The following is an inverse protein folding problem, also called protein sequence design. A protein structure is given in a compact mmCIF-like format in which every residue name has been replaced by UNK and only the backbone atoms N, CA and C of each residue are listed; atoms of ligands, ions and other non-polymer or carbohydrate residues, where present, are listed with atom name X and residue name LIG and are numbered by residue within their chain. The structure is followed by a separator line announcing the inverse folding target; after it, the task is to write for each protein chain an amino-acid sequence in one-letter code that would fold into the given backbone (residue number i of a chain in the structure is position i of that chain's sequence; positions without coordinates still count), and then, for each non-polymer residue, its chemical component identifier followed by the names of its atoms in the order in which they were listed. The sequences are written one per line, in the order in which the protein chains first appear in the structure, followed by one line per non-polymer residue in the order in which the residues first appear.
data_IF_432161984347
#
_entry.id   IF_432161984347
#
_cell.length_a   1.000
_cell.length_b   1.000
_cell.length_c   1.000
_cell.angle_alpha   90.00
_cell.angle_beta   90.00
_cell.angle_gamma   90.00
#
_symmetry.space_group_name_H-M   'P 1'
#
loop_
_entity.id
_entity.type
_entity.pdbx_description
1 polymer ?
#
# COMPACT_ATOMS: atom_id res chain seq x y z
N UNK A 1 -38.15 49.10 -34.14
CA UNK A 1 -37.22 49.46 -32.94
C UNK A 1 -37.63 48.23 -31.73
N UNK A 2 -36.43 47.21 -31.68
CA UNK A 2 -36.78 46.05 -30.82
C UNK A 2 -35.15 46.58 -30.14
N UNK A 3 -35.28 46.81 -28.49
CA UNK A 3 -34.22 46.80 -27.86
C UNK A 3 -33.56 45.34 -27.33
N UNK A 4 -32.32 45.57 -27.89
CA UNK A 4 -31.70 44.21 -27.36
C UNK A 4 -30.93 44.50 -26.16
N UNK A 5 -31.50 43.41 -24.83
CA UNK A 5 -31.00 43.46 -23.44
C UNK A 5 -29.52 43.14 -23.42
N UNK A 6 -28.73 43.77 -23.35
CA UNK A 6 -26.48 43.87 -23.09
C UNK A 6 -26.57 43.23 -21.81
N UNK A 7 -27.78 43.36 -20.91
CA UNK A 7 -27.27 42.62 -19.10
C UNK A 7 -27.32 40.74 -18.92
N UNK A 8 -27.20 40.64 -20.11
CA UNK A 8 -27.46 38.71 -20.24
C UNK A 8 -26.47 37.72 -20.29
N UNK A 9 -24.98 38.99 -21.04
CA UNK A 9 -24.08 38.56 -21.63
C UNK A 9 -22.95 38.46 -20.75
N UNK A 10 -22.93 39.61 -19.55
CA UNK A 10 -21.79 39.52 -19.01
C UNK A 10 -22.18 38.43 -17.63
N UNK A 11 -22.96 37.87 -17.32
CA UNK A 11 -22.89 37.11 -16.20
C UNK A 11 -22.36 35.23 -16.46
N UNK A 12 -22.78 35.02 -17.65
CA UNK A 12 -22.08 33.81 -18.30
C UNK A 12 -20.67 33.80 -18.50
N UNK A 13 -19.83 34.68 -18.32
CA UNK A 13 -18.21 34.65 -18.50
C UNK A 13 -17.74 34.42 -17.29
N UNK A 14 -17.84 35.12 -16.23
CA UNK A 14 -17.27 35.23 -14.55
C UNK A 14 -17.35 33.79 -14.54
N UNK A 15 -18.65 33.02 -14.59
CA UNK A 15 -18.84 32.09 -13.77
C UNK A 15 -17.69 30.41 -14.62
N UNK A 16 -17.27 31.02 -16.12
CA UNK A 16 -17.04 29.49 -16.20
C UNK A 16 -15.39 29.72 -16.27
N UNK A 17 -14.66 31.38 -16.27
CA UNK A 17 -13.62 31.53 -15.49
C UNK A 17 -12.90 31.12 -14.26
N UNK A 18 -13.66 30.79 -13.47
CA UNK A 18 -13.38 30.44 -12.21
C UNK A 18 -13.68 28.81 -11.88
N UNK A 19 -13.81 27.95 -12.15
CA UNK A 19 -13.75 26.60 -13.12
C UNK A 19 -12.51 25.90 -13.28
N UNK A 20 -11.31 27.05 -13.44
CA UNK A 20 -10.06 26.26 -14.03
C UNK A 20 -9.10 26.71 -13.38
N UNK A 21 -9.60 27.14 -12.11
CA UNK A 21 -8.40 27.34 -11.32
C UNK A 21 -7.71 26.90 -9.96
N UNK A 22 -8.66 25.44 -9.90
CA UNK A 22 -8.33 25.15 -8.18
C UNK A 22 -8.53 23.55 -8.89
N UNK A 23 -7.56 22.67 -10.15
CA UNK A 23 -6.43 22.00 -10.36
C UNK A 23 -4.84 22.34 -9.46
N UNK A 24 -4.93 22.32 -8.14
CA UNK A 24 -4.04 22.20 -7.54
C UNK A 24 -3.30 20.82 -8.12
N UNK A 25 -2.41 21.14 -8.97
CA UNK A 25 -1.91 19.95 -9.69
C UNK A 25 -1.24 19.18 -8.40
N UNK A 26 -2.34 18.08 -7.64
CA UNK A 26 -1.68 17.43 -6.48
C UNK A 26 -0.42 17.15 -6.92
N UNK A 27 0.95 17.14 -5.70
CA UNK A 27 2.11 16.69 -6.41
C UNK A 27 1.60 15.23 -6.17
N UNK A 28 2.00 14.51 -7.42
CA UNK A 28 2.07 13.07 -7.96
C UNK A 28 2.95 12.28 -6.90
N UNK A 29 1.52 11.98 -5.85
CA UNK A 29 2.08 10.57 -5.40
C UNK A 29 3.02 9.75 -5.91
N UNK A 30 4.21 9.50 -5.22
CA UNK A 30 5.53 8.60 -5.14
C UNK A 30 4.54 7.51 -6.40
N UNK A 31 5.06 6.58 -6.98
CA UNK A 31 4.31 5.14 -7.80
C UNK A 31 5.40 4.74 -6.82
N UNK A 32 4.49 3.38 -7.33
CA UNK A 32 5.66 2.00 -6.79
C UNK A 32 7.05 1.91 -7.76
N UNK A 33 7.76 1.15 -6.54
CA UNK A 33 8.98 1.20 -7.73
C UNK A 33 8.98 0.14 -9.10
N UNK A 34 10.17 0.71 -9.78
CA UNK A 34 10.21 -0.43 -11.04
C UNK A 34 10.40 -1.92 -10.70
N UNK A 35 10.22 -2.86 -11.43
CA UNK A 35 10.36 -4.45 -11.00
C UNK A 35 11.66 -5.03 -12.07
N UNK A 36 12.54 -5.84 -11.14
CA UNK A 36 13.28 -6.30 -12.05
C UNK A 36 13.47 -7.94 -12.62
N UNK A 37 13.28 -8.58 -13.93
CA UNK A 37 13.09 -9.28 -13.75
C UNK A 37 11.69 -10.38 -13.56
N UNK A 38 11.82 -11.70 -13.45
CA UNK A 38 11.13 -13.01 -13.13
C UNK A 38 10.55 -12.93 -11.74
N UNK A 39 9.76 -13.57 -11.29
CA UNK A 39 9.43 -13.43 -9.68
C UNK A 39 10.03 -14.78 -8.87
N UNK A 40 10.32 -15.01 -7.49
CA UNK A 40 10.21 -15.79 -6.50
C UNK A 40 8.69 -16.49 -6.57
N UNK A 41 8.82 -17.34 -6.19
CA UNK A 41 7.28 -18.08 -5.09
C UNK A 41 6.84 -17.26 -4.64
N UNK A 42 5.35 -17.35 -4.23
CA UNK A 42 4.45 -16.84 -2.91
C UNK A 42 5.41 -17.38 -1.82
N UNK A 43 5.57 -16.82 -0.75
CA UNK A 43 5.84 -17.63 0.41
C UNK A 43 7.32 -17.88 0.29
N UNK A 44 8.07 -18.20 -0.69
CA UNK A 44 9.27 -18.87 -0.99
C UNK A 44 9.88 -18.74 0.05
N UNK A 45 10.93 -19.68 0.88
CA UNK A 45 12.03 -19.61 1.78
C UNK A 45 12.84 -19.44 0.86
N UNK A 46 13.67 -18.49 1.03
CA UNK A 46 15.13 -18.64 0.95
C UNK A 46 16.00 -18.22 1.70
N UNK A 47 16.37 -19.97 1.90
CA UNK A 47 18.09 -20.00 2.63
C UNK A 47 19.25 -19.23 2.36
N UNK A 48 19.23 -18.47 3.27
CA UNK A 48 20.88 -18.23 2.80
C UNK A 48 22.18 -18.26 3.69
N UNK A 49 23.51 -18.61 3.45
CA UNK A 49 24.57 -18.75 3.93
C UNK A 49 25.88 -17.80 3.72
N UNK A 50 26.84 -17.86 4.62
CA UNK A 50 27.75 -17.28 4.44
C UNK A 50 28.64 -17.55 3.18
N UNK A 51 29.55 -17.09 2.09
CA UNK A 51 30.25 -17.72 1.16
C UNK A 51 31.62 -18.11 2.02
N UNK A 52 32.01 -19.34 1.86
CA UNK A 52 32.92 -19.93 2.23
C UNK A 52 34.49 -19.06 1.90
N UNK A 53 35.35 -18.99 2.61
CA UNK A 53 36.62 -18.37 2.32
C UNK A 53 36.26 -16.77 2.10
N UNK A 54 34.77 -15.83 1.90
CA UNK A 54 34.74 -14.94 1.59
C UNK A 54 33.40 -14.19 3.11
N UNK A 55 33.39 -14.60 4.19
CA UNK A 55 32.89 -14.62 4.87
C UNK A 55 32.72 -12.83 5.61
N UNK A 56 31.38 -12.37 6.03
CA UNK A 56 31.40 -11.02 6.38
C UNK A 56 31.68 -11.37 8.13
N UNK A 57 32.78 -9.83 8.41
CA UNK A 57 33.02 -9.85 9.71
C UNK A 57 31.82 -10.13 10.93
N UNK A 58 31.92 -10.16 12.00
CA UNK A 58 30.81 -10.69 12.85
C UNK A 58 29.56 -9.36 12.78
N UNK A 59 29.68 -8.21 13.13
CA UNK A 59 29.22 -6.97 12.89
C UNK A 59 28.18 -6.78 11.46
N UNK A 60 29.06 -7.26 10.59
CA UNK A 60 28.39 -7.18 8.96
C UNK A 60 27.77 -8.32 9.07
N UNK A 61 27.69 -9.34 9.92
CA UNK A 61 26.72 -10.73 9.48
C UNK A 61 25.81 -10.77 9.96
N UNK A 62 25.77 -9.69 11.81
CA UNK A 62 24.68 -8.96 12.13
C UNK A 62 23.04 -8.11 11.48
N UNK A 63 24.32 -7.02 10.89
CA UNK A 63 23.55 -6.02 10.04
C UNK A 63 23.02 -7.14 8.95
N UNK A 64 23.49 -7.65 8.44
CA UNK A 64 22.89 -8.56 7.41
C UNK A 64 21.69 -9.67 7.84
N UNK A 65 21.76 -10.16 9.05
CA UNK A 65 20.51 -10.75 9.62
C UNK A 65 19.73 -9.75 10.11
N UNK A 66 19.87 -9.10 10.70
CA UNK A 66 18.66 -7.75 10.71
C UNK A 66 18.28 -7.13 10.32
N UNK A 67 19.02 -6.94 8.44
CA UNK A 67 18.24 -6.38 7.19
C UNK A 67 16.96 -7.38 6.67
N UNK A 68 17.70 -8.55 6.76
CA UNK A 68 16.61 -9.70 6.46
C UNK A 68 15.50 -9.90 7.02
N UNK A 69 15.44 -9.62 8.29
CA UNK A 69 14.48 -9.77 9.38
C UNK A 69 13.63 -8.56 9.13
N UNK A 70 14.02 -7.31 8.79
CA UNK A 70 13.55 -5.87 8.47
C UNK A 70 12.28 -6.72 7.05
N UNK A 71 13.07 -6.81 5.82
CA UNK A 71 12.74 -7.32 4.84
C UNK A 71 12.03 -8.33 4.58
N UNK A 72 11.72 -9.67 5.82
CA UNK A 72 10.66 -10.41 6.17
C UNK A 72 9.57 -9.63 6.97
N UNK A 73 9.31 -8.85 7.91
CA UNK A 73 8.90 -8.25 8.48
C UNK A 73 7.92 -6.89 8.31
N UNK A 74 8.66 -6.22 7.12
CA UNK A 74 8.03 -4.83 6.30
C UNK A 74 7.37 -5.14 4.97
N UNK A 75 7.90 -6.18 4.29
CA UNK A 75 7.16 -6.84 3.08
C UNK A 75 5.78 -6.51 2.61
N UNK A 76 5.08 -6.65 3.61
CA UNK A 76 3.43 -6.38 3.74
C UNK A 76 2.89 -6.96 2.14
N UNK A 77 3.32 -8.31 1.82
CA UNK A 77 2.90 -8.80 1.02
C UNK A 77 3.36 -10.31 0.51
N UNK A 78 2.88 -11.67 0.05
CA UNK A 78 3.36 -12.43 -0.08
C UNK A 78 4.97 -13.03 -0.69
N UNK A 79 5.38 -11.73 -0.82
CA UNK A 79 7.13 -12.22 -1.34
C UNK A 79 7.52 -13.08 -0.93
N UNK A 80 9.05 -13.23 -0.58
CA UNK A 80 9.93 -14.37 -0.30
C UNK A 80 10.45 -14.02 1.12
N UNK A 81 10.43 -15.13 1.92
CA UNK A 81 11.33 -14.55 2.83
C UNK A 81 12.61 -15.11 3.06
N UNK A 82 13.52 -14.23 3.47
CA UNK A 82 15.36 -14.77 3.90
C UNK A 82 15.50 -15.36 4.92
N UNK A 83 16.04 -16.43 5.21
CA UNK A 83 16.27 -16.80 6.34
C UNK A 83 18.00 -17.48 6.44
N UNK A 84 18.51 -17.14 7.43
CA UNK A 84 19.97 -17.78 7.57
C UNK A 84 20.06 -19.04 7.62
N UNK A 85 20.55 -19.95 6.98
CA UNK A 85 21.17 -21.01 7.44
C UNK A 85 22.52 -21.84 7.15
N UNK A 86 23.06 -22.31 7.65
CA UNK A 86 24.65 -22.82 7.92
C UNK A 86 24.82 -23.18 6.16
N UNK A 87 23.58 -24.28 6.05
CA UNK A 87 23.47 -25.36 4.76
C UNK A 87 22.82 -24.02 3.41
N UNK A 88 22.22 -23.24 3.67
CA UNK A 88 21.62 -22.50 2.76
C UNK A 88 21.80 -22.52 1.47
N UNK A 89 21.08 -22.24 0.51
CA UNK A 89 22.10 -22.77 -1.10
C UNK A 89 22.03 -21.07 -1.43
N UNK A 90 21.98 -20.08 -0.91
CA UNK A 90 22.06 -18.74 -1.54
C UNK A 90 23.43 -18.59 -1.10
N UNK A 91 24.46 -17.89 -1.55
CA UNK A 91 25.60 -17.23 -0.71
C UNK A 91 25.14 -16.23 -0.62
N UNK A 92 26.05 -15.43 0.68
CA UNK A 92 26.50 -14.12 0.72
C UNK A 92 28.13 -13.57 1.07
N UNK A 93 28.72 -13.48 0.33
CA UNK A 93 30.06 -12.97 0.25
C UNK A 93 30.54 -11.51 1.12
N UNK A 94 31.46 -11.18 1.22
CA UNK A 94 32.58 -10.06 1.94
C UNK A 94 33.94 -10.07 1.49
N UNK A 95 34.30 -8.77 0.66
CA UNK A 95 35.71 -8.70 0.41
C UNK A 95 36.24 -8.99 -1.44
N UNK A 96 37.41 -9.00 -1.27
CA UNK A 96 37.79 -8.23 -2.52
C UNK A 96 36.91 -8.87 -3.76
N UNK A 97 36.51 -10.26 -3.44
CA UNK A 97 36.13 -11.04 -4.52
C UNK A 97 34.81 -10.48 -5.16
N UNK A 98 33.87 -9.15 -4.32
CA UNK A 98 32.74 -8.89 -4.65
C UNK A 98 33.21 -8.39 -6.40
N UNK A 99 31.89 -9.51 -6.97
CA UNK A 99 32.03 -8.78 -8.29
C UNK A 99 30.76 -7.40 -8.80
N UNK A 100 30.71 -6.43 -7.81
CA UNK A 100 29.59 -5.60 -8.26
C UNK A 100 30.60 -4.73 -9.29
N UNK A 101 29.56 -3.62 -9.81
CA UNK A 101 29.94 -2.60 -10.89
C UNK A 101 31.16 -1.81 -9.98
N UNK A 102 31.61 -0.72 -11.12
CA UNK A 102 32.62 -0.20 -10.97
C UNK A 102 32.44 0.76 -9.21
N UNK A 103 31.20 0.90 -8.76
CA UNK A 103 31.28 2.20 -7.89
C UNK A 103 30.41 1.29 -7.15
N UNK A 104 29.26 -0.13 -6.92
CA UNK A 104 29.09 -0.92 -6.08
C UNK A 104 29.69 -1.17 -4.80
N UNK A 105 28.69 -0.92 -3.86
CA UNK A 105 29.24 -1.09 -2.48
C UNK A 105 28.98 -2.41 -1.96
N UNK A 106 27.62 -2.85 -2.28
CA UNK A 106 27.34 -4.17 -2.47
C UNK A 106 26.71 -4.50 -3.92
N UNK A 107 26.23 -5.28 -4.08
CA UNK A 107 25.38 -6.25 -4.66
C UNK A 107 24.72 -7.48 -5.20
N UNK A 108 24.01 -8.04 -6.26
CA UNK A 108 23.42 -9.27 -5.84
C UNK A 108 23.39 -9.92 -7.83
N UNK A 109 22.94 -10.99 -7.34
CA UNK A 109 22.68 -11.72 -8.52
C UNK A 109 21.70 -12.70 -8.06
N UNK A 110 20.18 -12.70 -9.34
CA UNK A 110 19.61 -13.23 -9.00
C UNK A 110 18.65 -14.09 -10.25
N UNK A 111 18.02 -15.23 -10.19
CA UNK A 111 17.70 -16.26 -11.23
C UNK A 111 16.35 -16.74 -10.42
N UNK A 112 15.37 -15.95 -10.26
CA UNK A 112 13.79 -16.25 -9.72
C UNK A 112 13.60 -17.54 -10.83
N UNK A 113 12.67 -18.92 -10.06
CA UNK A 113 13.10 -19.16 -8.97
C UNK A 113 13.68 -20.14 -8.17
N UNK A 114 15.06 -19.44 -8.41
CA UNK A 114 15.65 -20.77 -8.33
C UNK A 114 16.88 -20.52 -6.96
N UNK A 115 17.37 -19.09 -7.45
CA UNK A 115 18.34 -18.34 -6.45
C UNK A 115 18.97 -17.44 -6.16
N UNK A 116 19.63 -16.92 -5.36
CA UNK A 116 20.44 -15.61 -5.44
C UNK A 116 21.74 -15.47 -4.50
N UNK A 117 22.06 -14.73 -5.13
CA UNK A 117 23.98 -14.06 -4.22
C UNK A 117 23.74 -12.88 -3.91
N UNK A 118 24.62 -12.72 -2.97
CA UNK A 118 25.18 -11.30 -2.82
C UNK A 118 26.30 -11.13 -2.20
N UNK A 119 26.89 -9.46 -2.13
CA UNK A 119 28.57 -9.74 -1.99
C UNK A 119 28.29 -7.84 -1.88
N UNK A 120 29.44 -7.70 -0.23
CA UNK A 120 29.65 -6.95 -0.11
C UNK A 120 31.27 -6.45 -0.09
N UNK A 121 31.73 -4.91 -0.74
CA UNK A 121 32.77 -4.46 -0.81
C UNK A 121 33.31 -4.69 0.98
N UNK A 122 34.99 -5.18 0.82
CA UNK A 122 35.02 -4.53 2.32
C UNK A 122 35.13 -3.40 2.63
N UNK A 123 35.31 -3.33 4.60
CA UNK A 123 35.56 -2.47 4.51
C UNK A 123 36.93 -1.76 4.67
N UNK A 124 37.18 -0.24 3.68
CA UNK A 124 38.58 0.41 3.88
C UNK A 124 39.21 0.14 1.58
N UNK A 125 37.98 -0.45 1.17
CA UNK A 125 38.10 -0.68 -0.11
C UNK A 125 37.99 0.77 -0.94
N UNK A 126 38.98 1.21 -1.52
CA UNK A 126 39.68 2.22 -2.38
C UNK A 126 38.24 2.43 -3.54
N UNK A 127 38.15 3.60 -3.76
CA UNK A 127 37.33 3.90 -4.88
C UNK A 127 37.40 5.26 -5.36
N UNK A 128 37.39 5.47 -6.65
CA UNK A 128 37.78 7.17 -7.04
C UNK A 128 37.31 7.87 -6.04
N UNK A 129 36.17 8.03 -5.60
CA UNK A 129 35.35 8.78 -4.65
C UNK A 129 36.07 9.01 -3.45
N UNK A 130 36.71 7.86 -2.77
CA UNK A 130 37.53 7.74 -1.27
C UNK A 130 37.17 6.51 -0.74
N UNK A 131 37.55 6.19 0.19
CA UNK A 131 37.20 4.61 1.30
C UNK A 131 36.16 4.53 1.53
N UNK A 132 35.81 3.17 1.14
CA UNK A 132 34.40 2.81 1.98
C UNK A 132 34.79 2.46 3.36
N UNK A 133 33.56 2.86 4.42
CA UNK A 133 33.14 3.09 5.53
C UNK A 133 32.01 2.52 6.15
N UNK A 134 31.84 1.26 6.63
CA UNK A 134 30.48 0.61 6.92
C UNK A 134 30.33 1.27 8.41
N UNK A 135 29.48 1.76 8.47
CA UNK A 135 29.03 1.92 10.14
C UNK A 135 29.17 1.16 11.35
N UNK A 136 28.58 -0.04 11.12
CA UNK A 136 29.02 -1.23 12.01
C UNK A 136 30.59 -1.76 12.29
N UNK A 137 31.47 -1.11 11.34
CA UNK A 137 32.80 -1.88 11.81
C UNK A 137 32.96 -0.17 12.62
N UNK A 138 32.89 0.14 13.33
CA UNK A 138 33.38 1.14 14.67
C UNK A 138 32.72 0.78 15.34
N UNK A 139 32.62 1.16 16.64
CA UNK A 139 32.21 1.67 18.03
C UNK A 139 31.88 2.63 17.71
N UNK A 140 31.98 3.76 17.21
CA UNK A 140 31.39 5.31 17.21
C UNK A 140 31.76 5.23 15.73
N UNK A 141 30.74 5.38 15.10
CA UNK A 141 30.17 5.64 13.60
C UNK A 141 30.79 6.99 13.41
N UNK A 142 31.61 6.81 12.16
CA UNK A 142 32.50 8.58 11.43
C UNK A 142 31.38 9.14 10.80
N UNK A 143 32.07 10.23 10.63
CA UNK A 143 30.93 10.52 9.19
C UNK A 143 31.21 10.57 7.98
N UNK A 144 30.16 9.86 7.27
CA UNK A 144 30.83 8.90 6.17
C UNK A 144 30.67 7.75 5.64
N UNK A 145 30.26 6.90 6.90
CA UNK A 145 30.32 5.54 6.86
C UNK A 145 28.71 5.33 6.26
N UNK A 146 28.31 4.12 5.60
CA UNK A 146 27.47 3.19 4.85
C UNK A 146 27.05 2.51 6.13
N UNK A 147 25.54 2.29 6.38
CA UNK A 147 24.82 1.97 6.78
C UNK A 147 24.89 0.11 6.65
N UNK A 148 25.21 -0.85 6.77
CA UNK A 148 25.74 -2.15 6.64
C UNK A 148 24.59 -2.78 6.21
N UNK A 149 23.28 -2.48 7.64
CA UNK A 149 21.95 -3.00 7.57
C UNK A 149 21.17 -2.24 6.16
N UNK A 150 20.67 -1.15 6.10
CA UNK A 150 20.13 -0.24 4.94
C UNK A 150 20.59 -1.01 3.66
N UNK A 151 21.90 -1.07 3.10
CA UNK A 151 22.76 -1.66 1.98
C UNK A 151 22.08 -2.90 2.16
N UNK A 152 22.26 -3.61 2.70
CA UNK A 152 21.72 -4.98 3.00
C UNK A 152 19.51 -5.15 2.42
N UNK A 153 19.36 -4.38 3.11
CA UNK A 153 17.87 -4.31 2.88
C UNK A 153 17.57 -4.26 1.44
N UNK A 154 18.38 -2.93 0.80
CA UNK A 154 18.30 -2.85 -0.47
C UNK A 154 18.66 -3.59 -1.41
N UNK A 155 19.51 -4.08 -0.74
CA UNK A 155 20.03 -5.90 -1.84
C UNK A 155 18.66 -6.88 -1.63
N UNK A 156 18.68 -7.02 -0.65
CA UNK A 156 17.40 -8.05 -0.32
C UNK A 156 16.03 -7.65 -1.26
N UNK A 157 15.95 -6.04 -1.33
CA UNK A 157 14.85 -5.30 -2.27
C UNK A 157 14.97 -5.93 -3.57
N UNK A 158 16.14 -5.68 -4.24
CA UNK A 158 16.26 -5.94 -5.26
C UNK A 158 16.30 -8.25 -5.57
N UNK A 159 16.58 -8.37 -4.20
CA UNK A 159 16.41 -9.71 -4.79
C UNK A 159 14.86 -10.42 -4.76
N UNK A 160 13.77 -9.62 -3.97
CA UNK A 160 12.79 -9.79 -4.31
C UNK A 160 12.20 -9.61 -5.36
N UNK A 161 12.23 -8.40 -6.15
CA UNK A 161 12.35 -8.13 -7.29
C UNK A 161 12.40 -6.50 -7.54
N UNK A 162 12.90 -5.58 -6.70
CA UNK A 162 12.86 -4.10 -6.63
C UNK A 162 13.87 -3.77 -7.72
N UNK A 163 13.17 -2.74 -8.21
CA UNK A 163 14.21 -1.60 -9.12
C UNK A 163 14.89 -0.67 -8.19
N UNK A 164 15.79 0.02 -8.40
CA UNK A 164 15.94 1.50 -7.96
C UNK A 164 15.09 2.11 -8.44
N UNK A 165 14.39 2.92 -7.38
CA UNK A 165 13.16 3.68 -6.94
C UNK A 165 13.41 5.28 -7.90
N UNK A 166 12.85 6.02 -8.61
CA UNK A 166 12.58 7.41 -9.01
C UNK A 166 13.63 8.32 -7.83
N UNK A 167 15.37 8.57 -8.44
CA UNK A 167 16.03 9.96 -7.52
C UNK A 167 14.99 11.07 -7.57
N UNK A 168 14.71 11.58 -6.75
CA UNK A 168 14.34 13.09 -7.61
C UNK A 168 14.96 14.45 -6.99
N UNK A 169 15.13 15.19 -7.44
CA UNK A 169 16.20 16.22 -7.20
C UNK A 169 15.97 16.93 -5.44
N UNK A 170 14.75 17.01 -5.11
CA UNK A 170 14.27 17.03 -3.76
C UNK A 170 14.54 16.56 -2.54
N UNK A 171 15.20 15.26 -2.77
CA UNK A 171 15.48 13.75 -2.02
C UNK A 171 13.96 13.24 -0.87
N UNK A 172 12.64 13.83 -1.28
CA UNK A 172 11.81 12.97 -0.30
C UNK A 172 11.83 11.39 -1.18
N UNK A 173 12.07 10.94 -2.01
CA UNK A 173 12.26 9.77 -2.75
C UNK A 173 13.11 8.27 -1.58
N UNK A 174 13.73 9.40 -0.71
CA UNK A 174 14.34 7.89 0.56
C UNK A 174 13.71 8.08 1.68
N UNK A 175 12.55 9.02 1.55
CA UNK A 175 11.86 8.39 2.80
C UNK A 175 10.54 7.29 2.07
N UNK A 176 10.71 7.12 0.85
CA UNK A 176 9.51 6.51 0.29
C UNK A 176 9.76 4.98 -0.21
N UNK A 177 11.16 5.20 -0.67
CA UNK A 177 12.13 3.15 -0.92
C UNK A 177 13.33 3.34 -0.34
N UNK A 178 13.45 1.87 0.20
CA UNK A 178 14.79 1.56 0.49
C UNK A 178 16.00 1.08 -0.76
N UNK A 179 15.29 1.10 -1.85
CA UNK A 179 16.45 0.61 -2.77
C UNK A 179 16.33 1.09 -4.17
N UNK A 180 17.74 1.88 -3.84
CA UNK A 180 17.70 3.16 -4.27
C UNK A 180 18.94 3.10 -5.48
N UNK A 181 19.36 4.08 -6.16
CA UNK A 181 20.36 4.19 -6.96
C UNK A 181 21.77 4.51 -6.42
N UNK A 182 21.50 5.51 -5.40
CA UNK A 182 22.58 6.50 -4.62
C UNK A 182 22.28 6.01 -3.02
N UNK A 183 23.28 5.31 -2.81
CA UNK A 183 23.21 5.20 -1.42
C UNK A 183 23.76 6.47 -0.85
N UNK A 184 23.53 6.72 0.71
CA UNK A 184 24.16 7.78 1.11
C UNK A 184 24.70 7.85 2.27
N UNK A 185 25.63 8.47 2.03
CA UNK A 185 27.30 8.54 3.40
C UNK A 185 26.64 9.58 4.54
N UNK A 186 25.53 10.35 4.78
CA UNK A 186 25.27 11.12 5.49
C UNK A 186 23.46 11.19 5.17
N UNK A 187 23.32 10.47 5.65
CA UNK A 187 21.46 10.36 5.52
C UNK A 187 21.23 11.49 6.87
N UNK A 188 19.66 12.01 6.22
CA UNK A 188 19.11 13.04 7.29
C UNK A 188 18.18 11.96 7.78
N UNK A 189 18.20 12.34 8.78
CA UNK A 189 17.34 11.87 9.68
C UNK A 189 15.92 11.13 9.24
N UNK A 190 15.98 10.12 9.25
CA UNK A 190 14.72 8.89 8.45
C UNK A 190 15.36 8.11 6.89
N UNK A 191 16.54 8.78 6.93
CA UNK A 191 17.12 7.92 5.52
C UNK A 191 17.94 6.69 5.38
N UNK A 192 18.35 6.24 6.77
CA UNK A 192 18.60 4.97 7.05
C UNK A 192 17.55 4.62 7.42
N UNK A 193 17.30 3.85 6.41
CA UNK A 193 15.80 2.90 6.71
C UNK A 193 15.84 1.20 6.83
N UNK A 194 15.42 1.04 7.99
CA UNK A 194 15.99 -0.45 8.76
C UNK A 194 13.80 -1.32 8.51
N UNK A 195 13.10 -0.70 7.31
CA UNK A 195 12.23 -1.15 6.82
C UNK A 195 11.85 -0.80 5.19
N UNK A 196 11.46 -1.58 4.77
CA UNK A 196 10.46 -1.54 3.47
C UNK A 196 9.76 -0.24 3.52
N UNK A 197 10.31 1.06 2.73
CA UNK A 197 9.82 1.86 2.30
C UNK A 197 7.79 2.20 1.61
N UNK A 198 7.05 2.95 1.53
CA UNK A 198 5.91 2.58 1.27
C UNK A 198 6.09 1.92 -0.25
N UNK A 199 6.99 2.77 -1.22
CA UNK A 199 6.98 2.63 -2.52
C UNK A 199 7.62 0.57 -2.94
N UNK A 200 8.52 0.78 -2.38
CA UNK A 200 8.88 -0.75 -2.33
C UNK A 200 7.91 -1.61 -1.82
N UNK A 201 7.23 -1.09 -0.83
CA UNK A 201 5.63 -2.64 -0.68
C UNK A 201 5.03 -2.27 -1.63
N UNK A 202 3.99 -1.47 -2.04
CA UNK A 202 3.38 -1.01 -3.17
C UNK A 202 3.68 -1.92 -4.15
N UNK A 203 5.28 -2.17 -5.18
CA UNK A 203 5.51 -2.87 -5.72
C UNK A 203 5.22 -4.58 -5.09
N UNK A 204 5.90 -4.71 -3.97
CA UNK A 204 5.83 -6.33 -3.53
C UNK A 204 4.27 -6.46 -3.75
N UNK A 205 3.36 -5.53 -3.21
CA UNK A 205 2.04 -5.80 -2.87
C UNK A 205 1.32 -6.36 -4.52
N UNK A 206 1.95 -5.38 -5.47
CA UNK A 206 1.31 -5.67 -7.23
C UNK A 206 1.53 -7.34 -7.19
N UNK A 207 3.17 -7.20 -7.57
CA UNK A 207 4.00 -8.21 -8.01
C UNK A 207 3.87 -9.49 -7.13
N UNK A 208 3.26 -9.93 -5.60
CA UNK A 208 3.35 -10.95 -4.87
C UNK A 208 1.77 -10.88 -4.22
N UNK A 209 1.12 -9.81 -4.69
CA UNK A 209 -0.47 -9.88 -3.64
C UNK A 209 -0.15 -9.52 -2.26
N UNK A 210 -1.21 -9.13 -1.41
CA UNK A 210 -1.01 -9.26 0.04
C UNK A 210 -1.36 -10.25 1.17
N UNK A 211 -0.84 -10.23 2.06
CA UNK A 211 -1.18 -11.93 2.90
C UNK A 211 -1.96 -11.81 2.85
N UNK A 212 -3.47 -11.33 3.21
CA UNK A 212 -4.57 -11.52 3.79
C UNK A 212 -5.95 -10.50 3.00
N UNK A 213 -7.18 -10.37 3.35
CA UNK A 213 -8.20 -9.86 2.94
C UNK A 213 -8.16 -8.29 4.18
N UNK A 214 -7.42 -8.18 5.08
CA UNK A 214 -7.33 -7.27 6.22
C UNK A 214 -6.02 -7.11 5.90
N UNK A 215 -4.97 -7.19 5.34
CA UNK A 215 -3.72 -6.32 4.99
C UNK A 215 -3.98 -4.68 4.52
N UNK A 216 -3.48 -4.01 4.87
CA UNK A 216 -3.18 -2.04 4.01
C UNK A 216 -2.48 -2.61 3.16
N UNK A 217 -3.03 -1.62 2.23
CA UNK A 217 -2.39 -1.37 0.73
C UNK A 217 -1.34 -0.27 1.37
N UNK A 218 -0.28 -0.29 0.74
CA UNK A 218 0.57 0.85 0.58
C UNK A 218 0.36 1.65 0.19
N UNK A 219 0.54 3.60 0.74
CA UNK A 219 0.14 4.46 0.42
C UNK A 219 0.93 5.02 -0.93
N UNK A 220 1.83 4.45 -1.27
CA UNK A 220 1.91 4.70 -2.87
C UNK A 220 1.44 4.02 -3.92
N UNK A 221 0.45 3.22 -3.24
CA UNK A 221 -0.54 2.82 -4.28
C UNK A 221 -1.92 3.80 -4.66
N UNK A 222 -2.64 4.19 -5.66
CA UNK A 222 -4.18 4.66 -5.89
C UNK A 222 -4.70 3.84 -6.64
N UNK A 223 -5.55 2.70 -5.51
CA UNK A 223 -6.71 1.48 -5.96
C UNK A 223 -7.78 1.83 -5.65
N UNK A 224 -8.72 1.84 -7.00
CA UNK A 224 -10.33 2.19 -6.91
C UNK A 224 -10.35 0.98 -6.16
N UNK A 225 -12.04 1.09 -5.30
CA UNK A 225 -12.82 -0.24 -4.97
C UNK A 225 -14.11 -0.06 -5.06
N UNK A 226 -14.71 -1.29 -4.75
CA UNK A 226 -16.46 -1.03 -5.46
C UNK A 226 -17.33 -1.67 -4.26
N UNK A 227 -18.17 -1.00 -3.80
CA UNK A 227 -18.75 -1.22 -3.16
C UNK A 227 -19.98 -1.27 -3.38
N UNK A 228 -21.08 -2.52 -2.68
CA UNK A 228 -21.88 -3.27 -3.12
C UNK A 228 -22.69 -3.26 -2.22
N UNK A 229 -24.24 -2.85 -2.26
CA UNK A 229 -25.31 -3.01 -1.02
C UNK A 229 -26.27 -4.11 -1.55
N UNK A 230 -26.81 -4.94 -0.39
CA UNK A 230 -27.91 -5.73 -1.04
C UNK A 230 -29.01 -5.71 0.58
N UNK A 231 -29.75 -5.68 0.21
CA UNK A 231 -31.20 -5.99 1.30
C UNK A 231 -32.73 -6.60 0.76
N UNK A 232 -33.75 -6.10 1.62
CA UNK A 232 -35.07 -6.38 1.20
C UNK A 232 -35.39 -4.89 0.23
N UNK A 233 -36.03 -5.42 -0.60
CA UNK A 233 -36.80 -4.41 -1.39
C UNK A 233 -38.41 -4.09 -0.84
N UNK A 234 -39.07 -5.06 0.16
CA UNK A 234 -40.28 -4.42 0.99
C UNK A 234 -39.98 -5.41 1.93
N UNK A 235 -40.51 -4.53 3.21
CA UNK A 235 -40.85 -5.08 4.37
C UNK A 235 -42.25 -4.77 5.00
N UNK A 236 -42.89 -5.83 5.81
CA UNK A 236 -43.92 -5.34 7.21
C UNK A 236 -43.50 -4.21 7.96
N UNK A 237 -44.56 -3.21 8.13
CA UNK A 237 -44.40 -2.55 9.37
C UNK A 237 -43.97 -2.67 10.46
N UNK A 238 -42.64 -2.51 10.81
CA UNK A 238 -42.21 -3.35 12.04
C UNK A 238 -41.29 -4.51 12.23
N UNK A 239 -40.90 -4.37 10.15
CA UNK A 239 -39.85 -5.58 10.06
C UNK A 239 -38.43 -5.41 10.04
N UNK A 240 -38.03 -6.36 10.47
CA UNK A 240 -36.42 -6.45 10.27
C UNK A 240 -35.95 -6.46 8.75
N UNK A 241 -34.84 -5.25 8.33
CA UNK A 241 -34.01 -5.43 6.99
C UNK A 241 -32.87 -5.65 7.32
N UNK A 242 -32.01 -6.53 6.93
CA UNK A 242 -31.03 -7.22 7.29
C UNK A 242 -30.18 -6.69 6.00
N UNK A 243 -29.24 -5.96 6.27
CA UNK A 243 -28.28 -5.41 4.37
C UNK A 243 -27.34 -5.86 4.74
N UNK A 244 -26.47 -5.96 3.74
CA UNK A 244 -25.29 -6.65 3.39
C UNK A 244 -24.48 -5.78 2.34
N UNK A 245 -23.42 -5.35 3.13
CA UNK A 245 -22.00 -4.72 1.65
C UNK A 245 -20.85 -5.52 1.82
N UNK A 246 -20.78 -5.23 -0.22
CA UNK A 246 -19.55 -6.19 -0.22
C UNK A 246 -18.51 -5.77 -0.75
N UNK A 247 -17.24 -5.30 0.38
CA UNK A 247 -16.15 -4.21 -0.66
C UNK A 247 -15.14 -4.48 -1.29
N UNK A 248 -14.44 -4.77 -2.49
CA UNK A 248 -13.38 -5.03 -2.51
C UNK A 248 -12.16 -3.96 -3.92
N UNK A 249 -11.25 -4.66 -4.50
CA UNK A 249 -10.61 -3.79 -5.29
C UNK A 249 -11.03 -4.05 -6.57
N UNK A 250 -11.17 -2.93 -7.25
CA UNK A 250 -12.02 -3.08 -8.52
C UNK A 250 -10.99 -4.18 -9.68
N UNK A 251 -11.50 -5.14 -10.28
CA UNK A 251 -10.93 -5.77 -10.70
C UNK A 251 -10.36 -5.29 -12.43
N UNK A 252 -9.46 -4.14 -12.24
CA UNK A 252 -8.17 -3.30 -13.51
C UNK A 252 -7.10 -4.59 -13.56
N UNK A 253 -6.87 -4.87 -14.81
CA UNK A 253 -5.85 -5.35 -15.21
C UNK A 253 -4.45 -4.84 -14.88
N UNK A 254 -4.51 -3.16 -14.33
CA UNK A 254 -3.54 -2.23 -13.99
C UNK A 254 -3.56 -2.58 -12.19
N UNK A 255 -4.06 -3.23 -11.83
CA UNK A 255 -3.83 -3.66 -10.45
C UNK A 255 -2.92 -5.21 -10.34
N UNK A 256 -3.00 -5.95 -11.57
CA UNK A 256 -2.30 -7.13 -11.20
C UNK A 256 -2.90 -8.00 -10.48
N UNK A 257 -2.08 -8.51 -9.25
CA UNK A 257 -2.58 -9.69 -8.73
C UNK A 257 -3.56 -8.68 -7.57
N UNK A 258 -3.52 -7.91 -7.72
CA UNK A 258 -4.25 -6.64 -6.29
C UNK A 258 -5.73 -6.77 -6.64
N UNK A 259 -6.43 -7.30 -7.77
CA UNK A 259 -7.27 -6.91 -8.67
C UNK A 259 -8.57 -7.93 -8.18
N UNK A 260 -9.85 -7.66 -7.68
CA UNK A 260 -10.96 -8.30 -7.35
C UNK A 260 -10.79 -8.90 -5.63
N UNK A 261 -9.55 -8.24 -5.43
CA UNK A 261 -9.26 -9.03 -3.60
C UNK A 261 -10.46 -8.05 -2.67
N UNK A 262 -10.98 -8.92 -1.93
CA UNK A 262 -11.74 -8.75 -1.02
C UNK A 262 -11.21 -7.75 0.04
N UNK A 263 -11.69 -6.73 0.94
CA UNK A 263 -11.52 -5.69 1.93
C UNK A 263 -12.20 -6.14 3.04
N UNK A 264 -11.71 -7.11 4.04
CA UNK A 264 -12.04 -6.78 5.06
C UNK A 264 -11.46 -5.98 6.14
N UNK A 265 -11.83 -6.01 7.65
CA UNK A 265 -11.74 -5.46 8.52
C UNK A 265 -11.29 -3.69 8.18
N UNK A 266 -12.00 -3.06 7.65
CA UNK A 266 -12.32 -1.63 6.60
C UNK A 266 -13.55 -0.95 7.75
N UNK A 267 -13.97 0.38 7.38
CA UNK A 267 -15.12 0.74 8.58
C UNK A 267 -16.15 1.18 6.74
N UNK A 268 -16.79 0.18 6.96
CA UNK A 268 -18.48 0.19 6.34
C UNK A 268 -18.81 0.77 6.84
N UNK A 269 -19.70 1.69 6.39
CA UNK A 269 -20.83 3.02 7.24
C UNK A 269 -21.97 2.72 6.39
N UNK A 270 -23.31 2.44 7.09
CA UNK A 270 -24.33 2.80 6.19
C UNK A 270 -24.98 3.77 6.38
N UNK A 271 -25.40 4.58 5.86
CA UNK A 271 -26.53 5.69 5.04
C UNK A 271 -27.50 5.73 4.77
N UNK A 272 -28.63 6.57 4.97
CA UNK A 272 -29.93 6.05 5.35
C UNK A 272 -30.64 7.63 4.89
N UNK A 273 -31.21 7.87 4.49
CA UNK A 273 -32.48 8.75 4.24
C UNK A 273 -33.83 8.51 4.11
N UNK A 274 -34.83 9.65 4.22
CA UNK A 274 -36.80 9.01 3.30
C UNK A 274 -36.46 8.96 2.19
N UNK A 275 -37.62 8.18 1.63
CA UNK A 275 -37.11 8.51 0.22
C UNK A 275 -37.50 9.53 -0.61
N UNK A 276 -36.81 10.03 -1.73
CA UNK A 276 -36.82 11.50 -2.79
C UNK A 276 -36.45 12.86 -1.54
N UNK A 277 -35.72 12.49 -0.40
CA UNK A 277 -35.03 13.38 0.07
C UNK A 277 -33.21 13.60 -0.77
N UNK A 278 -32.42 14.48 -0.04
CA UNK A 278 -31.12 14.35 -0.38
C UNK A 278 -29.99 14.71 0.19
N UNK A 279 -30.60 14.71 2.00
CA UNK A 279 -29.79 14.66 2.79
C UNK A 279 -29.44 12.96 3.35
N UNK A 280 -28.30 13.06 3.72
CA UNK A 280 -27.60 11.48 4.11
C UNK A 280 -27.26 11.50 5.49
N UNK A 281 -27.56 10.56 6.20
CA UNK A 281 -27.35 10.13 7.45
C UNK A 281 -26.66 8.99 7.77
N UNK A 282 -25.43 9.20 8.46
CA UNK A 282 -24.93 7.74 8.99
C UNK A 282 -25.60 7.28 9.69
N UNK A 283 -26.31 5.93 10.06
CA UNK A 283 -27.19 4.98 11.02
C UNK A 283 -26.22 4.49 11.23
N UNK A 284 -25.02 3.66 10.91
CA UNK A 284 -24.34 2.36 11.44
C UNK A 284 -23.56 2.27 11.01
N UNK A 285 -22.20 1.81 11.70
CA UNK A 285 -20.91 1.13 11.33
C UNK A 285 -21.30 -0.40 11.03
N UNK A 286 -20.89 -1.28 9.68
CA UNK A 286 -21.46 -2.25 9.28
C UNK A 286 -20.50 -3.16 9.79
N UNK A 287 -21.08 -4.70 10.76
CA UNK A 287 -20.33 -5.45 11.65
C UNK A 287 -19.51 -6.11 10.33
N UNK A 288 -18.35 -6.43 10.17
CA UNK A 288 -17.83 -6.85 9.23
C UNK A 288 -18.42 -8.80 9.07
N UNK A 289 -18.82 -9.30 8.11
CA UNK A 289 -19.48 -10.53 7.76
C UNK A 289 -18.11 -11.88 8.22
N UNK A 290 -18.45 -13.48 8.33
CA UNK A 290 -17.83 -14.59 8.54
C UNK A 290 -16.97 -14.48 7.18
N UNK A 291 -17.34 -13.82 5.51
CA UNK A 291 -16.41 -14.14 4.70
C UNK A 291 -16.38 -12.57 4.33
N UNK A 292 -14.64 -13.13 3.85
CA UNK A 292 -13.73 -11.70 3.18
C UNK A 292 -14.43 -10.72 2.53
N UNK A 293 -14.53 -9.27 3.12
CA UNK A 293 -15.06 -8.25 2.15
C UNK A 293 -16.53 -8.14 2.25
N UNK A 294 -17.08 -8.70 3.27
CA UNK A 294 -18.88 -8.91 3.73
C UNK A 294 -18.82 -7.95 4.89
N UNK A 295 -19.87 -7.11 5.25
CA UNK A 295 -20.03 -6.56 5.99
C UNK A 295 -22.00 -6.70 6.16
N UNK A 296 -21.90 -6.40 7.32
CA UNK A 296 -23.91 -6.57 7.81
C UNK A 296 -24.00 -5.50 8.87
N UNK A 297 -25.46 -5.13 8.68
CA UNK A 297 -26.32 -4.79 9.57
C UNK A 297 -28.01 -5.17 9.72
N UNK A 298 -28.73 -4.97 10.77
CA UNK A 298 -29.82 -5.03 10.45
C UNK A 298 -30.60 -4.27 11.41
N UNK A 299 -31.65 -3.77 10.99
CA UNK A 299 -32.53 -2.54 11.97
C UNK A 299 -34.45 -2.57 11.57
N UNK A 300 -34.76 -2.56 12.41
CA UNK A 300 -36.33 -2.29 12.18
C UNK A 300 -36.87 -1.23 11.87
N UNK A 301 -37.74 -1.36 10.39
CA UNK A 301 -37.75 -0.13 9.96
C UNK A 301 -39.70 -0.20 10.17
N UNK A 302 -40.27 1.28 10.35
CA UNK A 302 -41.62 1.97 10.09
C UNK A 302 -41.69 2.95 8.65
N UNK A 303 -41.07 3.19 8.09
CA UNK A 303 -41.16 4.10 6.69
C UNK A 303 -40.19 3.44 6.09
N UNK A 304 -40.88 3.44 4.94
CA UNK A 304 -40.18 3.49 3.50
C UNK A 304 -38.89 4.50 3.29
N UNK A 305 -37.64 3.55 3.19
CA UNK A 305 -36.34 4.13 3.44
C UNK A 305 -35.27 3.56 2.39
N UNK A 306 -34.28 4.91 1.99
CA UNK A 306 -32.99 4.71 1.09
C UNK A 306 -32.00 4.21 1.96
N UNK A 307 -30.98 3.56 1.62
CA UNK A 307 -29.78 3.16 2.10
C UNK A 307 -28.91 3.60 0.79
N UNK A 308 -27.57 4.00 1.62
CA UNK A 308 -26.04 3.23 0.63
C UNK A 308 -25.23 3.12 1.91
N UNK A 309 -24.53 2.15 1.31
CA UNK A 309 -23.16 2.06 2.05
C UNK A 309 -22.17 2.88 1.74
N UNK A 310 -20.96 3.53 2.53
CA UNK A 310 -19.90 4.55 2.49
C UNK A 310 -18.52 3.84 2.79
N UNK A 311 -17.22 3.44 1.87
CA UNK A 311 -16.14 3.65 2.47
C UNK A 311 -15.27 4.31 2.81
N UNK A 312 -14.95 4.84 3.55
CA UNK A 312 -13.59 5.62 3.46
C UNK A 312 -12.03 5.11 3.83
N UNK A 313 -11.13 5.06 3.30
CA UNK A 313 -10.13 4.40 3.53
C UNK A 313 -9.08 5.28 4.73
N UNK A 314 -8.14 4.87 5.37
CA UNK A 314 -7.50 5.67 6.60
C UNK A 314 -6.17 5.07 6.16
N UNK A 315 -4.94 5.66 6.07
CA UNK A 315 -3.52 5.23 6.09
C UNK A 315 -3.43 4.32 4.55
N UNK A 316 -4.28 4.13 3.78
CA UNK A 316 -3.61 3.08 2.96
C UNK A 316 -3.82 3.39 1.51
N UNK A 317 -3.10 2.94 0.48
CA UNK A 317 -3.18 3.42 -0.78
C UNK A 317 -5.22 2.93 -1.89
N UNK A 318 -6.02 2.88 -0.66
CA UNK A 318 -7.31 2.76 -1.69
C UNK A 318 -8.06 4.27 -1.72
N UNK A 319 -8.55 3.92 -2.44
CA UNK A 319 -9.73 5.31 -3.10
C UNK A 319 -10.88 4.61 -2.18
N UNK A 320 -11.93 5.92 -1.49
CA UNK A 320 -13.27 5.47 -0.95
C UNK A 320 -14.09 5.17 -2.40
N UNK A 321 -14.93 4.51 -1.72
CA UNK A 321 -16.50 4.35 -2.62
C UNK A 321 -17.71 4.58 -1.87
N UNK A 322 -18.76 4.52 -2.59
CA UNK A 322 -20.23 4.65 -2.62
C UNK A 322 -20.94 3.70 -2.98
N UNK A 323 -21.73 2.81 -2.72
CA UNK A 323 -22.73 1.60 -2.74
C UNK A 323 -24.08 2.50 -3.57
N UNK A 324 -24.42 1.90 -4.93
CA UNK A 324 -25.73 2.15 -5.42
C UNK A 324 -27.20 2.24 -4.62
N UNK A 325 -28.03 2.93 -4.58
CA UNK A 325 -29.07 3.01 -3.45
C UNK A 325 -30.00 1.85 -3.35
N UNK A 326 -30.02 1.45 -2.18
CA UNK A 326 -31.02 0.16 -1.75
C UNK A 326 -32.26 0.86 -1.35
N UNK A 327 -33.79 0.96 -2.21
CA UNK A 327 -35.00 1.64 -1.11
C UNK A 327 -35.79 -0.04 -0.67
N UNK A 328 -36.14 -0.25 0.72
CA UNK A 328 -36.59 -0.77 1.16
C UNK A 328 -38.17 0.41 1.32
N UNK A 329 -39.27 -0.98 0.94
CA UNK A 329 -40.68 -0.53 0.98
C UNK A 329 -41.47 -0.77 2.36
N UNK A 330 -41.95 -0.05 3.02
CA UNK A 330 -42.29 0.13 3.95
C UNK A 330 -44.10 -0.74 3.73
N UNK A 331 -44.70 -2.03 3.99
CA UNK A 331 -45.98 -2.51 4.00
C UNK A 331 -47.31 -1.00 4.98
N UNK A 332 -48.36 -1.65 4.73
CA UNK A 332 -49.19 -0.57 5.28
C UNK A 332 -48.90 -1.74 7.16
N UNK A 333 -49.26 -0.36 7.79
CA UNK A 333 -49.46 -0.98 9.78
C UNK A 333 -50.95 -1.27 9.58
N UNK A 334 -50.47 -2.96 9.53
CA UNK A 334 -51.93 -3.64 10.07
C UNK A 334 -51.88 -4.13 11.53
N UNK A 335 -51.59 -3.97 12.76
CA UNK A 335 -51.89 -3.93 14.15
C UNK A 335 -50.70 -2.92 14.84
N UNK A 336 -51.61 -2.45 15.68
CA UNK A 336 -50.67 -1.77 17.07
C UNK A 336 -50.14 -0.91 16.05
N UNK A 337 -50.43 0.06 15.40
CA UNK A 337 -49.83 1.19 14.91
C UNK A 337 -49.49 2.33 16.19
N UNK A 338 -48.71 3.12 16.17
CA UNK A 338 -48.57 4.57 16.86
C UNK A 338 -50.04 4.85 15.94
N UNK A 339 -51.11 4.92 17.25
CA UNK A 339 -52.00 5.99 16.58
C UNK A 339 -51.38 7.50 16.66
N UNK A 340 -51.80 7.97 14.87
CA UNK A 340 -51.21 8.95 14.50
C UNK A 340 -51.32 9.95 16.01
N UNK A 341 -50.88 10.85 17.24
CA UNK A 341 -51.01 11.35 18.05
C UNK A 341 -51.39 13.00 17.51
N UNK A 342 -52.87 13.42 17.67
CA UNK A 342 -53.44 13.92 16.40
C UNK A 342 -52.37 15.62 15.97
N UNK A 343 -52.54 15.24 14.73
CA UNK A 343 -52.74 16.89 14.37
C UNK A 343 -54.36 17.60 14.60
#
# INVERSE_FOLDING_TARGET
MKRFDIRALAASIVATLLAIASFTGGVAAHGPDPVLGGLFNQYQRLEYRWRTGAEPPSAIKTAIKEAATDANDTRASKAASFVYASTGSNAIGYGLGATCGTNGIACFTRSAPVGFTMWFREQGHVFDWGTLKWCQSYSTAPTGCYDAETIALDEFGHVEVLAHHDNYSDDRDYLDAVVQTYSRTKSREGWNMHVFGRCDVATLQREYDVFDSSAKYSTCLDIDTVLTLRGPSTLAYGGTATLNAFLEVVDYAAYDRLGGNNLSNRTVKLQRRPVGTVDWVTWATMTPGASSGTYSTSLTLRSSTEFRATFSPSGEGLNADTSSIVRVNIGACTSACPLSAGR
#
